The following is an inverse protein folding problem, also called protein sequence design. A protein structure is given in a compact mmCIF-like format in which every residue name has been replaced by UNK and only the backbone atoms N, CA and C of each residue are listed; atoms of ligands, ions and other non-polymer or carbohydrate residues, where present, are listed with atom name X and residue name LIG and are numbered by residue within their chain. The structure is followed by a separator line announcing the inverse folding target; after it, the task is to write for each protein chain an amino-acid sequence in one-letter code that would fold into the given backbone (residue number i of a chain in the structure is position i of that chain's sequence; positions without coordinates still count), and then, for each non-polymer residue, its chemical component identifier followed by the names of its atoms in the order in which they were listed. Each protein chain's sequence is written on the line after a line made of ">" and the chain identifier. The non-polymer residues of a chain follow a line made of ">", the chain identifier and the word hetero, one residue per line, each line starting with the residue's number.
data_IF_433568433882
#
_entry.id   IF_433568433882
#
_cell.length_a   1.000
_cell.length_b   1.000
_cell.length_c   1.000
_cell.angle_alpha   90.00
_cell.angle_beta   90.00
_cell.angle_gamma   90.00
#
_symmetry.space_group_name_H-M   'P 1'
#
loop_
_entity.id
_entity.type
_entity.pdbx_description
1 polymer ?
#
# COMPACT_ATOMS: atom_id res chain seq x y z
N UNK A 1 -16.18 54.95 0.50
CA UNK A 1 -15.75 55.12 -0.84
C UNK A 1 -16.26 53.60 -1.26
N UNK A 2 -16.76 52.90 -2.47
CA UNK A 2 -17.16 51.43 -2.97
C UNK A 2 -15.72 51.07 -3.39
N UNK A 3 -15.43 49.87 -2.62
CA UNK A 3 -14.03 49.17 -2.69
C UNK A 3 -13.99 48.08 -3.87
N UNK A 4 -13.46 49.21 -5.25
CA UNK A 4 -13.55 48.41 -6.69
C UNK A 4 -12.51 47.37 -7.07
N UNK A 5 -11.96 47.25 -6.31
CA UNK A 5 -10.85 45.73 -6.08
C UNK A 5 -11.25 44.90 -6.74
N UNK A 6 -12.66 44.05 -6.12
CA UNK A 6 -13.36 42.70 -5.95
C UNK A 6 -14.13 42.25 -7.00
N UNK A 7 -13.16 41.64 -8.14
CA UNK A 7 -14.28 41.02 -8.98
C UNK A 7 -15.11 39.82 -8.96
N UNK A 8 -16.16 39.90 -9.65
CA UNK A 8 -16.92 38.82 -9.29
C UNK A 8 -16.67 37.66 -10.16
N UNK A 9 -16.83 36.49 -10.02
CA UNK A 9 -16.14 34.97 -10.77
C UNK A 9 -17.44 34.35 -11.31
N UNK A 10 -16.60 34.35 -12.43
CA UNK A 10 -17.58 33.28 -13.32
C UNK A 10 -17.07 32.15 -13.06
N UNK A 11 -18.21 31.25 -13.60
CA UNK A 11 -18.35 29.48 -13.40
C UNK A 11 -16.63 29.02 -13.56
N UNK A 12 -16.42 29.55 -14.70
CA UNK A 12 -14.98 28.61 -15.15
C UNK A 12 -14.00 29.05 -14.41
N UNK A 13 -13.99 30.23 -14.08
CA UNK A 13 -12.91 31.02 -12.59
C UNK A 13 -13.42 30.19 -11.48
N UNK A 14 -14.22 29.75 -10.63
CA UNK A 14 -14.69 29.24 -9.90
C UNK A 14 -14.37 27.65 -9.95
N UNK A 15 -14.50 26.78 -10.85
CA UNK A 15 -14.30 25.77 -10.76
C UNK A 15 -12.93 25.11 -11.13
N UNK A 16 -11.98 26.54 -11.77
CA UNK A 16 -10.14 26.54 -11.92
C UNK A 16 -9.99 26.25 -10.52
N UNK A 17 -10.22 27.47 -9.55
CA UNK A 17 -9.53 27.93 -8.20
C UNK A 17 -9.92 26.48 -7.23
N UNK A 18 -11.05 26.15 -7.66
CA UNK A 18 -11.27 24.39 -6.65
C UNK A 18 -10.60 23.75 -6.96
N UNK A 19 -10.10 23.47 -8.31
CA UNK A 19 -9.11 22.61 -9.14
C UNK A 19 -7.65 23.11 -8.42
N UNK A 20 -7.21 23.96 -8.59
CA UNK A 20 -6.10 24.34 -7.87
C UNK A 20 -5.75 23.88 -6.56
N UNK A 21 -6.97 24.47 -5.94
CA UNK A 21 -6.77 24.35 -4.13
C UNK A 21 -7.19 22.34 -4.41
N UNK A 22 -7.87 21.97 -5.07
CA UNK A 22 -7.70 20.33 -4.60
C UNK A 22 -6.34 19.30 -4.99
N UNK A 23 -5.44 20.63 -5.67
CA UNK A 23 -4.22 20.34 -6.68
C UNK A 23 -3.46 20.82 -5.26
N UNK A 24 -4.06 21.45 -4.08
CA UNK A 24 -3.09 21.66 -3.04
C UNK A 24 -2.20 23.31 -2.81
N UNK A 25 -2.86 23.87 -3.34
CA UNK A 25 -2.53 25.44 -3.38
C UNK A 25 -3.27 26.00 -2.47
N UNK A 26 -2.92 27.10 -1.87
CA UNK A 26 -3.52 27.75 -0.78
C UNK A 26 -4.55 28.95 -1.22
N UNK A 27 -6.12 28.97 -0.32
CA UNK A 27 -6.38 29.68 -0.47
C UNK A 27 -5.99 31.70 -0.54
N UNK A 28 -4.99 31.72 0.01
CA UNK A 28 -4.63 32.70 0.58
C UNK A 28 -3.89 33.21 -1.04
N UNK A 29 -3.10 32.05 -1.54
CA UNK A 29 -2.36 33.17 -2.89
C UNK A 29 -3.79 32.62 -3.98
N UNK A 30 -4.52 31.96 -4.14
CA UNK A 30 -5.67 32.15 -4.68
C UNK A 30 -6.73 33.33 -4.67
N UNK A 31 -6.36 33.54 -3.59
CA UNK A 31 -6.87 35.24 -3.17
C UNK A 31 -6.20 36.35 -3.48
N UNK A 32 -5.42 36.35 -3.64
CA UNK A 32 -4.29 37.19 -4.70
C UNK A 32 -4.34 36.97 -6.05
N UNK A 33 -4.64 36.31 -6.50
CA UNK A 33 -3.97 35.93 -7.94
C UNK A 33 -5.39 36.35 -8.55
N UNK A 34 -6.72 35.70 -8.36
CA UNK A 34 -8.20 36.27 -8.98
C UNK A 34 -8.70 37.66 -8.28
N UNK A 35 -7.97 37.80 -7.66
CA UNK A 35 -8.55 39.15 -6.84
C UNK A 35 -9.43 39.29 -5.79
N UNK A 36 -9.70 37.93 -5.58
CA UNK A 36 -11.22 37.72 -4.45
C UNK A 36 -10.79 37.90 -3.00
N UNK A 37 -11.94 38.49 -2.08
CA UNK A 37 -11.68 38.42 -0.86
C UNK A 37 -11.81 36.75 -0.30
N UNK A 38 -10.63 36.34 0.54
CA UNK A 38 -10.21 35.37 1.02
C UNK A 38 -11.48 34.91 1.59
N UNK A 39 -12.32 35.58 2.76
CA UNK A 39 -13.42 34.51 3.03
C UNK A 39 -14.90 34.34 2.46
N UNK A 40 -14.86 35.08 0.81
CA UNK A 40 -15.62 34.12 0.25
C UNK A 40 -15.13 33.35 -0.62
N UNK A 41 -13.70 32.70 -0.53
CA UNK A 41 -13.20 31.39 -0.83
C UNK A 41 -13.24 30.49 0.39
N UNK A 42 -13.38 31.27 0.89
CA UNK A 42 -13.20 30.07 2.62
C UNK A 42 -15.18 29.83 2.85
N UNK A 43 -15.65 30.32 2.34
CA UNK A 43 -17.37 30.16 2.49
C UNK A 43 -17.91 29.32 1.46
N UNK A 44 -16.85 29.71 -0.64
CA UNK A 44 -17.29 28.75 -1.87
C UNK A 44 -16.59 27.22 -0.59
N UNK A 45 -15.24 27.15 -0.80
CA UNK A 45 -14.73 25.80 -0.15
C UNK A 45 -15.71 25.17 0.64
N UNK A 46 -15.81 25.81 2.05
CA UNK A 46 -16.73 25.60 3.01
C UNK A 46 -18.18 24.61 2.66
N UNK A 47 -19.05 25.66 1.57
CA UNK A 47 -20.46 25.23 1.18
C UNK A 47 -20.11 24.32 0.09
N UNK A 48 -19.44 24.10 -0.29
CA UNK A 48 -18.90 22.69 -1.99
C UNK A 48 -18.51 21.79 -1.53
N UNK A 49 -17.50 21.75 -0.14
CA UNK A 49 -16.75 20.86 0.34
C UNK A 49 -15.71 20.50 -0.21
N UNK A 50 -14.91 21.58 -0.37
CA UNK A 50 -13.81 21.18 -1.48
C UNK A 50 -12.40 20.97 -0.51
N UNK A 51 -12.11 20.41 -0.73
CA UNK A 51 -10.68 19.19 -0.44
C UNK A 51 -9.04 19.58 -0.76
N UNK A 52 -8.36 20.58 -0.16
CA UNK A 52 -7.31 20.74 -0.43
C UNK A 52 -6.29 19.13 -0.56
N UNK A 53 -5.55 19.60 -1.83
CA UNK A 53 -4.56 17.90 -1.93
C UNK A 53 -5.14 16.96 -1.86
N UNK A 54 -6.69 17.03 -2.49
CA UNK A 54 -7.12 15.80 -2.78
C UNK A 54 -6.99 15.09 -3.96
N UNK A 55 -6.61 15.39 -5.09
CA UNK A 55 -5.64 14.91 -6.17
C UNK A 55 -4.50 14.65 -5.35
N UNK A 56 -3.35 15.27 -5.11
CA UNK A 56 -2.60 14.90 -4.64
C UNK A 56 -2.31 13.51 -3.57
N UNK A 57 -3.56 13.74 -3.10
CA UNK A 57 -3.74 12.36 -2.23
C UNK A 57 -3.92 10.95 -3.18
N UNK A 58 -4.77 11.00 -3.55
CA UNK A 58 -5.55 10.35 -4.91
C UNK A 58 -4.54 9.73 -5.95
N UNK A 59 -3.77 10.65 -6.43
CA UNK A 59 -2.46 10.20 -6.82
C UNK A 59 -1.14 9.22 -6.21
N UNK A 60 -1.20 9.66 -4.94
CA UNK A 60 -0.46 8.60 -4.04
C UNK A 60 -1.02 7.33 -3.95
N UNK A 61 -2.13 7.91 -3.59
CA UNK A 61 -3.20 5.81 -3.52
C UNK A 61 -3.14 5.37 -4.79
N UNK A 62 -2.83 5.73 -6.06
CA UNK A 62 -2.89 4.92 -7.31
C UNK A 62 -1.09 4.37 -7.27
N UNK A 63 -0.65 4.93 -6.52
CA UNK A 63 0.65 4.86 -6.73
C UNK A 63 1.22 3.82 -5.87
N UNK A 64 0.69 4.15 -4.71
CA UNK A 64 0.92 2.82 -3.52
C UNK A 64 0.16 2.00 -3.95
N UNK A 65 -0.85 1.85 -4.70
CA UNK A 65 -1.65 0.30 -5.47
C UNK A 65 -1.09 -0.23 -6.28
N UNK A 66 -0.22 0.39 -7.42
CA UNK A 66 0.73 -0.47 -8.20
C UNK A 66 1.70 -0.58 -7.65
N UNK A 67 2.33 -0.01 -6.40
CA UNK A 67 3.22 -0.90 -5.89
C UNK A 67 2.50 -2.19 -5.04
N UNK A 68 1.21 -1.88 -4.44
CA UNK A 68 0.97 -3.06 -4.01
C UNK A 68 0.97 -4.03 -5.19
N UNK A 69 0.59 -3.68 -6.28
CA UNK A 69 0.16 -5.25 -7.14
C UNK A 69 1.35 -5.36 -8.27
N UNK A 70 2.47 -4.79 -7.87
CA UNK A 70 3.90 -4.94 -8.29
C UNK A 70 4.61 -5.99 -7.20
N UNK A 71 4.39 -5.61 -5.89
CA UNK A 71 4.79 -6.61 -4.90
C UNK A 71 4.19 -7.90 -4.87
N UNK A 72 2.63 -8.08 -5.13
CA UNK A 72 1.89 -8.63 -5.28
C UNK A 72 2.08 -10.34 -6.54
N UNK A 73 2.22 -9.23 -7.56
CA UNK A 73 3.38 -10.11 -8.74
C UNK A 73 4.50 -10.74 -8.46
N UNK A 74 5.63 -10.10 -7.71
CA UNK A 74 6.99 -10.17 -7.78
C UNK A 74 7.11 -11.27 -6.50
N UNK A 75 5.77 -11.38 -5.03
CA UNK A 75 5.81 -12.66 -4.70
C UNK A 75 4.99 -13.96 -5.13
N UNK A 76 4.49 -13.84 -6.08
CA UNK A 76 3.88 -14.98 -6.83
C UNK A 76 4.56 -15.44 -7.98
N UNK A 77 6.01 -14.70 -8.64
CA UNK A 77 7.05 -14.91 -9.47
C UNK A 77 7.79 -15.57 -8.95
N UNK A 78 8.44 -15.24 -7.63
CA UNK A 78 9.33 -16.20 -6.74
C UNK A 78 8.51 -17.40 -6.11
N UNK A 79 8.08 -17.54 -5.81
CA UNK A 79 7.24 -18.79 -5.24
C UNK A 79 6.98 -19.52 -6.25
N UNK A 80 7.09 -19.25 -8.06
CA UNK A 80 7.37 -20.15 -8.65
C UNK A 80 8.38 -20.45 -9.05
N UNK A 81 10.01 -19.78 -9.22
CA UNK A 81 10.90 -19.80 -9.19
C UNK A 81 11.22 -21.22 -7.91
N UNK A 82 11.34 -20.94 -6.79
CA UNK A 82 11.01 -21.96 -5.50
C UNK A 82 10.74 -23.42 -5.71
N UNK A 83 9.21 -23.46 -6.71
CA UNK A 83 9.04 -24.93 -7.11
C UNK A 83 9.23 -24.84 -8.05
N UNK A 84 10.30 -24.24 -9.11
CA UNK A 84 10.80 -24.84 -10.48
C UNK A 84 12.25 -25.41 -10.35
N UNK A 85 12.78 -24.66 -8.80
CA UNK A 85 14.13 -25.24 -8.39
C UNK A 85 14.05 -26.30 -7.33
N UNK A 86 13.08 -26.69 -6.75
CA UNK A 86 12.81 -27.96 -6.08
C UNK A 86 12.28 -29.11 -6.70
N UNK A 87 11.51 -28.66 -8.22
CA UNK A 87 11.07 -29.93 -8.77
C UNK A 87 12.57 -30.29 -9.61
N UNK A 88 13.15 -29.05 -10.23
CA UNK A 88 14.66 -29.62 -10.79
C UNK A 88 15.45 -30.40 -10.06
N UNK A 89 15.81 -30.28 -8.63
CA UNK A 89 16.32 -30.90 -7.33
C UNK A 89 15.93 -32.62 -7.42
N UNK A 90 14.39 -32.49 -7.30
CA UNK A 90 13.75 -33.88 -7.34
C UNK A 90 13.88 -34.33 -8.52
N UNK A 91 13.99 -33.85 -10.07
CA UNK A 91 14.03 -34.76 -10.78
C UNK A 91 15.69 -35.05 -11.33
N UNK A 92 16.56 -34.32 -10.79
CA UNK A 92 17.98 -34.26 -10.57
C UNK A 92 18.61 -36.09 -9.75
N UNK A 93 17.64 -36.12 -8.58
CA UNK A 93 17.61 -37.36 -7.34
C UNK A 93 17.02 -38.09 -8.35
N UNK A 94 16.01 -38.11 -9.19
CA UNK A 94 15.72 -39.48 -10.07
C UNK A 94 16.41 -39.81 -10.92
N UNK A 95 16.90 -38.40 -11.21
CA UNK A 95 18.03 -39.19 -12.87
C UNK A 95 19.36 -39.86 -12.28
N UNK A 96 19.49 -39.39 -11.28
CA UNK A 96 20.91 -39.35 -11.08
C UNK A 96 21.09 -40.85 -10.04
N UNK A 97 20.00 -41.52 -10.03
CA UNK A 97 19.56 -42.98 -10.01
C UNK A 97 21.12 -43.62 -8.79
N UNK A 98 20.77 -42.79 -7.02
CA UNK A 98 20.94 -43.44 -5.97
C UNK A 98 22.76 -43.73 -6.30
N UNK A 99 23.36 -42.60 -7.31
CA UNK A 99 24.91 -42.80 -7.46
C UNK A 99 25.60 -42.22 -6.00
N UNK A 100 26.56 -43.19 -5.72
CA UNK A 100 26.78 -43.44 -3.97
C UNK A 100 28.31 -42.46 -4.20
N UNK A 101 28.57 -41.40 -5.28
CA UNK A 101 29.73 -41.06 -4.80
C UNK A 101 29.36 -39.67 -4.28
N UNK A 102 30.58 -39.80 -2.94
CA UNK A 102 30.29 -38.73 -2.03
C UNK A 102 30.08 -37.37 -2.65
N UNK A 103 30.87 -36.86 -3.47
CA UNK A 103 30.91 -35.40 -4.11
C UNK A 103 29.37 -35.15 -4.64
N UNK A 104 28.80 -36.01 -5.35
CA UNK A 104 27.38 -35.57 -5.49
C UNK A 104 26.47 -35.09 -4.67
N UNK A 105 26.76 -36.03 -3.11
CA UNK A 105 25.85 -36.31 -2.16
C UNK A 105 26.71 -34.62 -1.53
N UNK A 106 27.07 -34.33 -1.54
CA UNK A 106 27.21 -33.48 -0.75
C UNK A 106 27.13 -32.15 -1.61
N UNK A 107 27.62 -32.21 -2.75
CA UNK A 107 26.72 -30.85 -3.99
C UNK A 107 25.37 -30.85 -3.70
N UNK A 108 24.73 -31.88 -3.43
CA UNK A 108 23.03 -32.29 -3.76
C UNK A 108 22.62 -31.47 -2.25
N UNK A 109 23.29 -31.20 -1.56
CA UNK A 109 23.61 -30.78 0.31
C UNK A 109 23.36 -29.64 0.26
N UNK A 110 24.69 -28.93 -0.54
CA UNK A 110 25.08 -27.69 -0.78
C UNK A 110 23.81 -27.01 -1.47
N UNK A 111 23.07 -27.45 -2.41
CA UNK A 111 22.11 -26.62 -3.35
C UNK A 111 20.77 -26.69 -2.40
N UNK A 112 20.51 -28.00 -1.73
CA UNK A 112 18.89 -27.89 -0.79
C UNK A 112 19.41 -26.95 0.13
N UNK A 113 20.64 -26.33 0.69
CA UNK A 113 20.70 -25.69 1.90
C UNK A 113 21.05 -23.99 1.05
N UNK A 114 21.48 -23.78 -0.06
CA UNK A 114 21.15 -22.46 -0.47
C UNK A 114 19.75 -22.38 -1.12
N UNK A 115 19.30 -23.28 -1.97
CA UNK A 115 17.49 -23.01 -1.87
C UNK A 115 17.12 -22.32 -0.85
N UNK A 116 16.84 -23.16 0.37
CA UNK A 116 16.63 -23.00 1.58
C UNK A 116 16.74 -21.64 2.60
N UNK A 117 17.95 -21.01 2.12
CA UNK A 117 18.49 -20.12 2.66
C UNK A 117 18.21 -19.02 1.57
N UNK A 118 17.99 -18.86 0.72
CA UNK A 118 17.44 -18.11 -0.72
C UNK A 118 15.95 -17.40 -0.33
N UNK A 119 15.66 -18.79 0.19
CA UNK A 119 13.93 -18.85 0.18
C UNK A 119 13.83 -17.92 1.42
N UNK A 120 14.47 -17.98 2.49
CA UNK A 120 14.71 -17.55 3.69
C UNK A 120 14.84 -16.09 3.94
N UNK A 121 15.51 -15.77 2.93
CA UNK A 121 16.57 -13.94 3.01
C UNK A 121 14.56 -13.32 1.69
N UNK A 122 14.05 -14.09 0.90
CA UNK A 122 13.00 -13.87 -0.22
C UNK A 122 11.67 -13.43 1.07
N UNK A 123 11.61 -14.66 1.63
CA UNK A 123 10.04 -14.48 2.89
C UNK A 123 10.62 -13.59 3.81
N UNK A 124 11.64 -13.07 4.11
CA UNK A 124 11.61 -11.72 4.83
C UNK A 124 11.70 -10.39 4.12
N UNK A 125 11.97 -9.98 2.90
CA UNK A 125 11.79 -9.30 1.60
C UNK A 125 10.42 -9.14 1.16
N UNK A 126 9.93 -10.08 0.94
CA UNK A 126 8.88 -10.22 0.47
C UNK A 126 7.71 -10.40 0.92
N UNK A 127 7.69 -10.60 2.17
CA UNK A 127 6.71 -11.48 3.57
C UNK A 127 5.65 -12.82 2.91
N UNK A 128 7.02 -13.44 1.67
CA UNK A 128 6.53 -14.85 1.66
C UNK A 128 5.35 -15.83 2.48
N UNK A 129 4.54 -15.87 2.65
CA UNK A 129 4.37 -17.29 3.83
C UNK A 129 3.11 -18.05 3.36
N UNK A 130 4.03 -19.76 4.46
CA UNK A 130 3.69 -20.56 3.33
C UNK A 130 1.53 -20.86 4.08
N UNK A 131 1.21 -21.86 3.69
CA UNK A 131 -0.02 -21.71 3.58
C UNK A 131 -0.32 -22.32 5.46
N UNK A 132 0.47 -22.70 6.03
CA UNK A 132 0.35 -22.90 7.29
C UNK A 132 0.40 -21.51 8.34
N UNK A 133 1.28 -20.80 7.72
CA UNK A 133 1.64 -19.20 8.78
C UNK A 133 0.89 -18.72 8.20
N UNK A 134 0.01 -18.78 6.61
CA UNK A 134 -1.23 -17.95 6.26
C UNK A 134 -2.11 -18.03 7.53
N UNK A 135 -2.60 -19.24 7.69
CA UNK A 135 -3.61 -19.98 8.63
C UNK A 135 -3.21 -19.38 9.54
N UNK A 136 -2.45 -19.15 10.56
CA UNK A 136 -1.67 -18.94 11.82
C UNK A 136 -2.08 -17.32 11.98
N UNK A 137 -1.88 -16.64 10.87
CA UNK A 137 -1.68 -15.36 11.15
C UNK A 137 -3.47 -14.85 10.93
N UNK A 138 -4.08 -15.88 10.20
CA UNK A 138 -5.22 -15.50 9.63
C UNK A 138 -6.24 -15.48 11.56
N UNK A 139 -5.53 -16.38 11.95
CA UNK A 139 -6.28 -16.99 13.56
C UNK A 139 -5.58 -15.79 14.22
N UNK A 140 -4.66 -15.32 14.36
CA UNK A 140 -4.25 -14.16 14.98
C UNK A 140 -4.71 -12.95 14.62
N UNK A 141 -5.26 -12.38 13.45
CA UNK A 141 -5.91 -11.44 13.29
C UNK A 141 -7.16 -11.41 13.87
N UNK A 142 -7.60 -12.74 13.64
CA UNK A 142 -9.13 -12.54 14.47
C UNK A 142 -9.61 -12.83 15.89
N UNK A 143 -8.37 -13.58 16.20
CA UNK A 143 -7.87 -13.05 17.71
C UNK A 143 -8.00 -11.45 17.94
N UNK A 144 -7.29 -10.64 17.43
CA UNK A 144 -6.96 -9.33 17.53
C UNK A 144 -8.22 -8.48 17.61
N UNK A 145 -8.98 -9.06 16.29
CA UNK A 145 -10.30 -8.22 15.99
C UNK A 145 -11.32 -8.90 17.35
N UNK A 146 -11.07 -9.90 17.85
CA UNK A 146 -12.23 -9.98 18.87
C UNK A 146 -12.17 -9.16 20.15
N UNK A 147 -10.67 -9.76 20.44
CA UNK A 147 -9.87 -8.52 21.90
C UNK A 147 -10.43 -7.13 21.64
N UNK A 148 -10.12 -6.36 20.08
CA UNK A 148 -10.37 -4.82 20.12
C UNK A 148 -11.96 -4.67 20.17
N UNK A 149 -12.96 -5.44 19.70
CA UNK A 149 -14.39 -5.33 19.86
C UNK A 149 -14.58 -5.59 21.49
N UNK A 150 -13.87 -6.46 22.44
CA UNK A 150 -14.04 -6.60 23.87
C UNK A 150 -13.87 -5.49 24.54
N UNK A 151 -12.51 -4.53 23.94
CA UNK A 151 -12.13 -3.85 24.34
C UNK A 151 -12.65 -2.19 24.16
N UNK A 152 -13.10 -2.23 22.97
CA UNK A 152 -13.89 -1.21 22.49
C UNK A 152 -15.27 -1.00 23.10
N UNK A 153 -16.06 -2.46 23.28
CA UNK A 153 -17.17 -2.30 24.82
C UNK A 153 -17.07 -2.34 25.95
N UNK A 154 -15.58 -2.48 26.47
CA UNK A 154 -15.56 -1.84 27.97
C UNK A 154 -15.42 -0.51 27.88
N UNK A 155 -15.62 0.26 27.07
CA UNK A 155 -15.23 1.80 27.02
C UNK A 155 -16.48 3.10 26.96
N UNK A 156 -17.39 1.58 26.81
CA UNK A 156 -18.86 2.49 27.01
C UNK A 156 -19.88 1.98 28.59
N UNK A 157 -18.83 1.94 29.65
CA UNK A 157 -19.41 1.66 30.37
C UNK A 157 -19.95 2.96 31.45
N UNK A 158 -20.60 4.00 31.41
CA UNK A 158 -21.37 4.76 31.94
C UNK A 158 -20.45 4.78 33.73
N UNK A 159 -19.53 6.18 33.65
CA UNK A 159 -19.49 6.57 34.82
C UNK A 159 -20.64 7.42 35.11
N UNK A 160 -21.13 6.86 36.04
CA UNK A 160 -22.48 7.34 36.85
C UNK A 160 -21.67 8.02 38.26
#
# INVERSE_FOLDING_TARGET
>A
MPNERYKKLSATEKNEIKKRYEFGEDLVDLSIEYMVPLGTLYNMSSREEWKKGKTKALIRNIESEKLITKVAEDRVKIKLQYKNLTTQLREYLLDAGVSTVKSREEALKNRAAAIKELYNIDKELYDIKSAEENLSHRQEMVKYEISKKELGDANDIELD
#
